data_IF_013439965495
#
_entry.id   IF_013439965495
#
_cell.length_a   1.000
_cell.length_b   1.000
_cell.length_c   1.000
_cell.angle_alpha   90.00
_cell.angle_beta   90.00
_cell.angle_gamma   90.00
#
_symmetry.space_group_name_H-M   'P 1'
#
loop_
_entity.id
_entity.type
_entity.pdbx_description
1 polymer ?
#
# COMPACT_ATOMS: atom_id res chain seq x y z
N UNK A 1 29.76 45.99 -11.22
CA UNK A 1 29.26 44.48 -11.82
C UNK A 1 30.35 44.07 -12.21
N UNK A 2 30.33 42.69 -12.48
CA UNK A 2 31.76 41.68 -12.57
C UNK A 2 31.90 41.74 -14.21
N UNK A 3 32.59 42.58 -15.39
CA UNK A 3 33.07 42.41 -16.39
C UNK A 3 32.92 41.07 -17.50
N UNK A 4 33.02 41.02 -18.59
CA UNK A 4 32.35 40.33 -19.38
C UNK A 4 32.70 38.47 -19.02
N UNK A 5 33.61 38.31 -18.69
CA UNK A 5 34.32 36.56 -18.31
C UNK A 5 33.36 36.15 -16.78
N UNK A 6 32.66 36.87 -16.04
CA UNK A 6 31.65 36.91 -15.18
C UNK A 6 30.70 36.21 -15.67
N UNK A 7 30.17 36.72 -16.98
CA UNK A 7 28.78 36.77 -17.31
C UNK A 7 29.03 35.40 -18.30
N UNK A 8 29.85 34.78 -19.09
CA UNK A 8 30.43 33.59 -19.52
C UNK A 8 30.31 32.06 -18.48
N UNK A 9 30.81 32.69 -17.23
CA UNK A 9 30.70 31.77 -16.05
C UNK A 9 29.43 31.16 -15.49
N UNK A 10 28.62 32.34 -16.01
CA UNK A 10 26.98 32.20 -15.58
C UNK A 10 26.50 31.72 -15.77
N UNK A 11 26.62 32.01 -17.31
CA UNK A 11 25.59 31.26 -18.44
C UNK A 11 26.00 29.73 -19.11
N UNK A 12 27.80 29.71 -18.72
CA UNK A 12 28.18 28.19 -18.57
C UNK A 12 27.43 27.37 -17.26
N UNK A 13 27.51 27.89 -16.04
CA UNK A 13 26.82 27.35 -15.18
C UNK A 13 25.64 27.32 -15.42
N UNK A 14 24.28 28.04 -16.11
CA UNK A 14 23.05 28.01 -16.00
C UNK A 14 22.29 27.00 -16.99
N UNK A 15 23.51 26.74 -18.11
CA UNK A 15 23.58 25.84 -19.12
C UNK A 15 23.55 24.24 -18.33
N UNK A 16 25.19 23.92 -18.01
CA UNK A 16 26.12 22.92 -17.63
C UNK A 16 24.71 22.38 -16.46
N UNK A 17 24.44 23.79 -15.46
CA UNK A 17 24.16 22.37 -14.40
C UNK A 17 22.69 21.86 -14.63
N UNK A 18 21.64 22.64 -14.96
CA UNK A 18 20.17 21.86 -15.10
C UNK A 18 20.61 20.39 -16.03
N UNK A 19 21.43 20.59 -17.18
CA UNK A 19 21.46 19.17 -17.90
C UNK A 19 22.32 18.08 -17.38
N UNK A 20 23.44 18.53 -16.32
CA UNK A 20 24.49 17.81 -15.52
C UNK A 20 23.16 17.00 -14.62
N UNK A 21 22.71 17.67 -14.20
CA UNK A 21 21.31 17.30 -12.89
C UNK A 21 19.64 16.63 -13.98
N UNK A 22 20.03 16.68 -14.99
CA UNK A 22 18.85 15.73 -15.80
C UNK A 22 19.68 14.30 -15.84
N UNK A 23 20.66 14.77 -16.82
CA UNK A 23 21.46 13.16 -16.99
C UNK A 23 21.70 12.62 -15.98
N UNK A 24 22.12 13.01 -14.62
CA UNK A 24 21.75 12.52 -13.30
C UNK A 24 21.55 11.79 -12.57
N UNK A 25 20.08 12.69 -12.56
CA UNK A 25 18.54 12.06 -11.91
C UNK A 25 17.84 11.38 -13.06
N UNK A 26 18.18 11.27 -13.92
CA UNK A 26 17.19 10.79 -15.25
C UNK A 26 18.03 9.58 -15.92
N UNK A 27 19.05 9.45 -15.13
CA UNK A 27 19.69 8.27 -15.95
C UNK A 27 19.12 7.02 -15.37
N UNK A 28 19.31 6.18 -16.46
CA UNK A 28 18.63 4.66 -15.71
C UNK A 28 18.82 4.07 -14.81
N UNK A 29 20.16 4.41 -14.60
CA UNK A 29 20.91 3.81 -12.96
C UNK A 29 20.47 4.42 -12.01
N UNK A 30 19.41 5.63 -12.33
CA UNK A 30 19.51 6.58 -11.34
C UNK A 30 18.12 5.68 -10.34
N UNK A 31 17.25 5.39 -11.13
CA UNK A 31 15.65 5.22 -11.52
C UNK A 31 16.12 3.20 -11.11
N UNK A 32 16.96 2.52 -11.47
CA UNK A 32 17.00 1.11 -11.20
C UNK A 32 17.66 1.17 -9.64
N UNK A 33 18.71 2.00 -9.71
CA UNK A 33 18.88 2.10 -7.82
C UNK A 33 17.94 2.75 -6.61
N UNK A 34 17.27 3.42 -7.13
CA UNK A 34 16.41 4.81 -6.05
C UNK A 34 14.88 4.72 -6.17
N UNK A 35 14.05 4.28 -7.26
CA UNK A 35 13.00 4.23 -7.46
C UNK A 35 12.11 2.78 -7.90
N UNK A 36 12.79 2.22 -8.42
CA UNK A 36 12.26 0.91 -9.02
C UNK A 36 11.88 0.20 -7.62
N UNK A 37 13.12 -0.10 -6.37
CA UNK A 37 12.97 -0.69 -5.51
C UNK A 37 11.74 -0.17 -4.68
N UNK A 38 11.47 0.76 -4.81
CA UNK A 38 10.06 1.55 -3.74
C UNK A 38 8.67 0.74 -4.12
N UNK A 39 8.33 -0.22 -2.92
CA UNK A 39 7.28 -1.15 -2.64
C UNK A 39 5.99 -0.31 -2.40
N UNK A 40 5.39 0.63 -2.88
CA UNK A 40 4.61 1.68 -2.64
C UNK A 40 3.39 0.63 -2.20
N UNK A 41 3.05 -0.97 -2.66
CA UNK A 41 2.14 -1.56 -2.41
C UNK A 41 2.39 -2.53 -1.72
N UNK A 42 1.88 -3.20 -1.06
CA UNK A 42 2.00 -4.87 0.07
C UNK A 42 1.78 -5.86 -1.19
N UNK A 43 2.73 -6.90 -0.84
CA UNK A 43 2.86 -8.10 -1.80
C UNK A 43 1.42 -8.32 -2.37
N UNK A 44 1.38 -9.02 -3.79
CA UNK A 44 -0.01 -9.79 -4.32
C UNK A 44 -0.06 -10.97 -3.15
N UNK A 45 1.00 -11.43 -3.35
CA UNK A 45 0.80 -12.73 -2.50
C UNK A 45 0.47 -12.81 -1.24
N UNK A 46 1.00 -11.56 -0.59
CA UNK A 46 0.42 -11.50 0.85
C UNK A 46 -0.93 -10.91 1.24
N UNK A 47 -0.91 -10.25 0.12
CA UNK A 47 -2.71 -9.54 0.42
C UNK A 47 -3.55 -10.09 -0.31
N UNK A 48 -4.65 -10.20 0.72
CA UNK A 48 -6.18 -11.27 0.39
C UNK A 48 -6.72 -11.00 -0.76
N UNK A 49 -6.42 -11.83 -1.70
CA UNK A 49 -7.06 -12.15 -3.25
C UNK A 49 -8.55 -12.41 -3.46
N UNK A 50 -9.08 -11.20 -3.63
CA UNK A 50 -10.60 -11.27 -3.87
C UNK A 50 -11.48 -12.71 -4.90
N UNK A 51 -11.87 -13.33 -4.28
CA UNK A 51 -12.73 -14.34 -5.28
C UNK A 51 -13.10 -13.80 -6.31
N UNK A 52 -12.17 -14.74 -7.77
CA UNK A 52 -12.76 -13.84 -8.99
C UNK A 52 -13.35 -14.71 -9.71
N UNK A 53 -13.73 -16.16 -9.75
CA UNK A 53 -14.46 -17.33 -10.53
C UNK A 53 -15.70 -16.88 -9.63
N UNK A 54 -16.78 -17.13 -10.49
CA UNK A 54 -18.07 -17.30 -10.07
C UNK A 54 -17.91 -18.22 -8.94
N UNK A 55 -17.54 -19.51 -8.98
CA UNK A 55 -17.33 -20.48 -7.92
C UNK A 55 -16.79 -20.52 -6.99
N UNK A 56 -15.20 -19.49 -6.63
CA UNK A 56 -14.97 -18.73 -5.93
C UNK A 56 -15.79 -17.94 -5.09
N UNK A 57 -16.63 -17.06 -5.67
CA UNK A 57 -17.30 -16.17 -5.26
C UNK A 57 -18.88 -16.98 -4.57
N UNK A 58 -19.09 -18.04 -4.61
CA UNK A 58 -20.20 -18.59 -3.55
C UNK A 58 -19.84 -19.22 -3.09
N UNK A 59 -18.59 -19.92 -2.68
CA UNK A 59 -17.88 -20.55 -1.89
C UNK A 59 -17.65 -19.71 -0.75
N UNK A 60 -16.72 -18.61 -0.97
CA UNK A 60 -16.64 -17.63 -0.06
C UNK A 60 -17.97 -17.04 0.66
N UNK A 61 -19.08 -16.83 -0.04
CA UNK A 61 -20.05 -16.50 0.46
C UNK A 61 -21.04 -17.53 1.10
N UNK A 62 -20.62 -18.86 1.07
CA UNK A 62 -21.46 -19.96 2.05
C UNK A 62 -20.45 -19.97 3.46
N UNK A 63 -19.23 -19.53 3.09
CA UNK A 63 -18.67 -19.65 4.38
C UNK A 63 -18.86 -18.35 5.17
N UNK A 64 -18.73 -16.85 4.56
CA UNK A 64 -19.55 -16.02 5.14
C UNK A 64 -20.94 -16.10 5.99
N UNK A 65 -21.60 -16.93 5.64
CA UNK A 65 -23.04 -16.96 5.75
C UNK A 65 -22.65 -18.27 7.22
N UNK A 66 -22.09 -19.12 6.98
CA UNK A 66 -21.64 -19.93 8.04
C UNK A 66 -21.07 -19.00 9.69
N UNK A 67 -19.75 -18.24 8.76
CA UNK A 67 -19.11 -17.47 10.04
C UNK A 67 -20.74 -17.17 10.71
N UNK A 68 -21.25 -15.78 9.97
CA UNK A 68 -22.45 -14.99 10.60
C UNK A 68 -22.83 -16.07 11.48
N UNK A 69 -23.47 -17.00 10.78
CA UNK A 69 -24.27 -17.85 11.86
C UNK A 69 -23.36 -18.25 13.29
N UNK A 70 -22.48 -18.57 13.06
CA UNK A 70 -21.49 -19.03 14.35
C UNK A 70 -21.55 -17.92 15.54
N UNK A 71 -21.26 -16.70 14.98
CA UNK A 71 -21.10 -15.73 15.83
C UNK A 71 -22.10 -15.34 16.28
N UNK A 72 -23.35 -15.75 15.78
CA UNK A 72 -25.25 -15.55 16.58
C UNK A 72 -24.83 -16.47 17.68
N UNK A 73 -24.76 -17.63 17.24
CA UNK A 73 -24.72 -18.60 18.16
C UNK A 73 -24.06 -18.58 19.45
N UNK A 74 -22.45 -17.92 19.45
CA UNK A 74 -22.15 -17.57 20.28
C UNK A 74 -22.34 -16.77 21.26
N UNK A 75 -23.16 -15.41 20.61
CA UNK A 75 -23.53 -14.46 21.46
C UNK A 75 -24.61 -15.01 21.94
N UNK A 76 -25.59 -15.68 21.30
CA UNK A 76 -26.86 -16.02 22.08
C UNK A 76 -26.34 -16.80 23.34
N UNK A 77 -25.65 -17.44 23.23
CA UNK A 77 -25.01 -18.63 24.36
C UNK A 77 -24.41 -17.53 25.64
N UNK A 78 -23.50 -16.66 24.88
CA UNK A 78 -23.10 -15.71 26.09
C UNK A 78 -23.85 -15.03 27.02
N UNK A 79 -24.39 -14.46 25.98
CA UNK A 79 -26.39 -14.03 26.94
C UNK A 79 -26.64 -15.07 27.55
N UNK A 80 -27.22 -15.76 27.40
CA UNK A 80 -27.80 -16.98 28.30
C UNK A 80 -26.74 -17.36 29.48
N UNK A 81 -25.74 -17.36 29.55
CA UNK A 81 -25.04 -17.99 30.63
C UNK A 81 -24.68 -16.18 31.22
N UNK A 82 -24.77 -15.35 30.83
CA UNK A 82 -24.61 -14.04 31.91
C UNK A 82 -26.08 -13.66 32.63
N UNK A 83 -26.90 -14.08 32.18
CA UNK A 83 -28.42 -14.21 32.37
C UNK A 83 -28.54 -15.19 33.84
N UNK A 84 -27.79 -16.15 33.41
CA UNK A 84 -27.99 -17.44 34.64
C UNK A 84 -27.17 -17.48 35.74
N UNK A 85 -25.96 -16.33 35.31
CA UNK A 85 -24.99 -15.97 36.65
C UNK A 85 -25.42 -15.15 36.87
N UNK A 86 -26.18 -13.80 36.77
CA UNK A 86 -26.77 -12.63 37.33
C UNK A 86 -28.36 -13.45 37.63
N UNK A 87 -28.85 -14.72 37.69
CA UNK A 87 -30.07 -14.92 38.73
C UNK A 87 -29.68 -15.71 40.06
N UNK A 88 -28.70 -15.83 40.00
CA UNK A 88 -27.60 -16.67 40.85
C UNK A 88 -27.06 -15.78 42.50
N UNK A 89 -26.81 -14.11 42.06
CA UNK A 89 -26.59 -13.09 43.12
C UNK A 89 -27.84 -12.67 43.14
#
# INVERSE_FOLDING_TARGET
MGGPRLEVVKFGFYVFFPVGVMLYFGGPDFYDTYVKGIKFWPDIDTSYRPPSTTEEVRSALDKMKADREERWRKAYQEKKAQAANNSDQ
#
